data_IF_900172740836
#
_entry.id   IF_900172740836
#
_cell.length_a   1.000
_cell.length_b   1.000
_cell.length_c   1.000
_cell.angle_alpha   90.00
_cell.angle_beta   90.00
_cell.angle_gamma   90.00
#
_symmetry.space_group_name_H-M   'P 1'
#
loop_
_entity.id
_entity.type
_entity.pdbx_description
1 polymer ?
#
# COMPACT_ATOMS: atom_id res chain seq x y z
N UNK A 1 -0.79 8.74 -16.46
CA UNK A 1 -1.33 9.11 -15.10
C UNK A 1 -1.54 9.92 -14.30
N UNK A 2 0.66 10.27 -14.28
CA UNK A 2 0.68 11.18 -13.34
C UNK A 2 0.43 12.54 -13.61
N UNK A 3 -0.05 12.60 -15.17
CA UNK A 3 0.08 14.24 -15.47
C UNK A 3 -1.48 14.04 -15.55
N UNK A 4 -2.28 13.47 -15.79
CA UNK A 4 -4.15 13.41 -15.33
C UNK A 4 -4.31 13.35 -14.07
N UNK A 5 -3.52 13.07 -13.01
CA UNK A 5 -4.14 13.31 -11.24
C UNK A 5 -3.45 14.97 -11.26
N UNK A 6 -2.21 15.41 -11.97
CA UNK A 6 -1.94 16.60 -11.62
C UNK A 6 -3.11 17.71 -12.45
N UNK A 7 -3.51 17.51 -13.39
CA UNK A 7 -4.86 18.19 -13.85
C UNK A 7 -5.60 18.03 -13.55
N UNK A 8 -6.22 17.36 -13.02
CA UNK A 8 -7.25 16.81 -12.35
C UNK A 8 -7.25 17.95 -10.62
N UNK A 9 -6.01 17.81 -10.15
CA UNK A 9 -6.38 18.44 -8.67
C UNK A 9 -5.70 20.28 -9.47
N UNK A 10 -5.36 20.51 -10.28
CA UNK A 10 -5.15 21.87 -10.77
C UNK A 10 -6.41 22.48 -11.40
N UNK A 11 -7.06 21.79 -12.04
CA UNK A 11 -8.53 21.57 -12.40
C UNK A 11 -9.45 22.22 -11.28
N UNK A 12 -9.24 21.51 -9.91
CA UNK A 12 -9.81 21.67 -8.63
C UNK A 12 -9.40 22.86 -7.74
N UNK A 13 -8.20 22.94 -7.90
CA UNK A 13 -7.76 24.19 -7.30
C UNK A 13 -8.30 25.77 -8.21
N UNK A 14 -8.54 25.32 -9.29
CA UNK A 14 -8.85 26.29 -9.53
C UNK A 14 -10.27 26.87 -9.88
N UNK A 15 -11.03 25.53 -10.06
CA UNK A 15 -12.12 25.79 -9.16
C UNK A 15 -12.59 26.35 -7.51
N UNK A 16 -11.97 26.48 -6.49
CA UNK A 16 -12.25 26.70 -5.72
C UNK A 16 -11.61 28.15 -5.89
N UNK A 17 -10.72 28.40 -6.40
CA UNK A 17 -10.10 29.51 -6.57
C UNK A 17 -10.92 31.06 -7.32
N UNK A 18 -11.83 29.86 -8.46
CA UNK A 18 -12.91 30.99 -9.38
C UNK A 18 -13.80 30.61 -7.82
N UNK A 19 -14.22 30.00 -7.08
CA UNK A 19 -15.42 30.44 -5.83
C UNK A 19 -15.17 31.00 -5.14
N UNK A 20 -13.59 30.97 -4.70
CA UNK A 20 -13.69 32.27 -3.85
C UNK A 20 -13.59 33.62 -4.16
N UNK A 21 -13.09 33.99 -5.23
CA UNK A 21 -12.80 35.25 -6.39
C UNK A 21 -14.28 35.62 -6.55
N UNK A 22 -15.21 34.92 -6.77
CA UNK A 22 -16.70 35.03 -7.01
C UNK A 22 -17.50 35.25 -6.25
N UNK A 23 -17.06 34.74 -5.02
CA UNK A 23 -17.74 35.55 -3.90
C UNK A 23 -17.11 36.58 -3.31
N UNK A 24 -16.17 36.81 -3.36
CA UNK A 24 -15.04 38.00 -2.53
C UNK A 24 -13.96 38.30 -3.12
N UNK A 25 -14.37 39.52 -4.66
CA UNK A 25 -13.29 40.12 -5.24
C UNK A 25 -12.26 40.78 -4.75
N UNK A 26 -12.30 41.37 -3.57
CA UNK A 26 -11.11 41.64 -2.90
C UNK A 26 -10.16 40.70 -2.90
N UNK A 27 -10.77 39.42 -2.42
CA UNK A 27 -9.78 38.53 -2.55
C UNK A 27 -8.67 38.39 -3.27
N UNK A 28 -8.89 38.60 -4.91
CA UNK A 28 -7.61 38.44 -5.54
C UNK A 28 -6.91 40.05 -5.80
N UNK A 29 -7.34 40.88 -5.15
CA UNK A 29 -6.86 42.11 -5.05
C UNK A 29 -5.77 41.69 -4.46
N UNK A 30 -6.07 41.28 -3.14
CA UNK A 30 -4.57 41.44 -2.25
C UNK A 30 -4.13 40.27 -2.30
N UNK A 31 -4.43 39.45 -3.12
CA UNK A 31 -3.38 38.33 -4.24
C UNK A 31 -2.20 39.29 -4.89
N UNK A 32 -3.04 40.07 -5.64
CA UNK A 32 -2.20 40.94 -6.45
C UNK A 32 -1.01 42.00 -5.67
N UNK A 33 -1.59 42.59 -4.94
CA UNK A 33 -0.73 43.54 -3.74
C UNK A 33 0.33 42.42 -3.16
N UNK A 34 0.16 41.27 -2.43
CA UNK A 34 0.96 40.68 -1.98
C UNK A 34 2.59 40.55 -3.18
N UNK A 35 1.73 39.89 -4.23
CA UNK A 35 2.94 39.91 -5.62
C UNK A 35 3.76 40.58 -5.85
N UNK A 36 2.69 42.28 -5.95
CA UNK A 36 3.88 42.85 -6.57
C UNK A 36 4.85 43.65 -5.27
N UNK A 37 4.48 43.39 -3.90
CA UNK A 37 5.05 43.74 -3.04
C UNK A 37 6.15 42.23 -2.94
N UNK A 38 5.76 41.54 -3.39
CA UNK A 38 7.06 40.40 -3.19
C UNK A 38 8.00 40.82 -4.12
N UNK A 39 7.53 40.96 -5.12
CA UNK A 39 8.40 41.47 -6.60
C UNK A 39 9.31 42.70 -6.17
N UNK A 40 8.42 43.48 -5.55
CA UNK A 40 9.60 44.61 -5.40
C UNK A 40 10.77 44.46 -4.52
N UNK A 41 10.25 43.65 -3.77
CA UNK A 41 11.14 43.32 -2.30
C UNK A 41 12.64 42.58 -3.07
N UNK A 42 12.04 41.63 -4.15
CA UNK A 42 13.10 41.01 -4.72
C UNK A 42 13.80 41.23 -5.72
N UNK A 43 13.39 42.41 -6.35
CA UNK A 43 14.05 43.46 -7.09
C UNK A 43 14.90 44.33 -6.23
N UNK A 44 14.97 44.75 -5.20
CA UNK A 44 15.20 45.63 -4.82
C UNK A 44 16.90 44.80 -3.70
N UNK A 45 16.51 43.36 -3.67
CA UNK A 45 17.51 42.54 -2.89
C UNK A 45 18.51 42.19 -4.21
N UNK A 46 18.63 42.55 -5.28
CA UNK A 46 19.57 42.03 -6.52
C UNK A 46 19.57 43.38 -6.47
N UNK A 47 19.23 44.61 -6.58
CA UNK A 47 20.18 46.01 -7.15
C UNK A 47 20.83 46.97 -5.53
N UNK A 48 20.53 46.70 -4.40
CA UNK A 48 21.29 47.21 -3.21
C UNK A 48 21.22 45.90 -2.42
N UNK A 49 22.44 46.46 -0.88
CA UNK A 49 22.09 46.06 0.13
C UNK A 49 21.24 46.69 0.91
N UNK A 50 20.13 46.06 1.44
CA UNK A 50 18.92 46.42 1.92
C UNK A 50 19.51 46.48 3.03
N UNK A 51 19.01 47.53 3.80
CA UNK A 51 19.05 47.85 4.99
C UNK A 51 17.98 46.95 6.67
N UNK A 52 18.43 46.69 7.13
CA UNK A 52 17.24 45.82 8.47
C UNK A 52 16.11 46.70 8.39
N UNK A 53 16.19 47.85 8.35
CA UNK A 53 14.68 48.41 8.94
C UNK A 53 13.42 48.29 7.36
N UNK A 54 14.09 47.98 6.33
CA UNK A 54 12.93 48.05 5.21
C UNK A 54 12.25 46.81 4.83
N UNK A 55 13.16 45.54 5.44
CA UNK A 55 13.09 44.56 5.31
C UNK A 55 11.55 44.34 6.79
N UNK A 56 11.89 44.80 7.93
CA UNK A 56 10.79 44.38 9.00
C UNK A 56 9.81 45.18 8.05
N UNK A 57 9.46 46.26 7.86
CA UNK A 57 8.57 47.40 6.99
C UNK A 57 7.55 46.00 5.78
N UNK A 58 8.72 45.66 5.43
CA UNK A 58 8.25 44.52 4.26
C UNK A 58 7.54 43.41 4.83
N UNK A 59 7.94 42.46 5.84
CA UNK A 59 7.67 42.07 6.88
C UNK A 59 6.05 42.03 7.44
N UNK A 60 5.90 42.91 8.10
CA UNK A 60 5.29 43.66 8.58
C UNK A 60 3.55 43.60 7.62
N UNK A 61 3.94 44.30 6.40
CA UNK A 61 3.00 45.08 5.60
C UNK A 61 2.74 43.42 4.86
N UNK A 62 3.64 42.59 4.63
CA UNK A 62 2.88 40.79 4.02
C UNK A 62 1.81 40.38 5.25
N UNK A 63 2.57 40.47 6.57
CA UNK A 63 1.53 39.78 7.11
C UNK A 63 0.20 40.16 7.51
N UNK A 64 -0.21 41.50 7.53
CA UNK A 64 -1.44 42.08 7.43
C UNK A 64 -2.25 41.83 5.91
N UNK A 65 -1.77 41.78 5.08
CA UNK A 65 -2.07 41.01 4.11
C UNK A 65 -2.50 39.62 4.36
N UNK A 66 -1.62 38.70 4.53
CA UNK A 66 -2.07 37.72 4.85
C UNK A 66 -2.91 37.39 6.10
N UNK A 67 -2.81 37.91 6.80
CA UNK A 67 -3.99 37.95 7.74
C UNK A 67 -5.12 38.40 7.15
N UNK A 68 -5.34 39.19 6.29
CA UNK A 68 -6.44 39.98 5.77
C UNK A 68 -7.29 38.53 4.88
N UNK A 69 -6.23 37.93 3.99
CA UNK A 69 -6.50 36.99 3.13
C UNK A 69 -7.34 35.65 3.89
N UNK A 70 -7.04 35.64 5.48
CA UNK A 70 -7.46 34.69 5.96
C UNK A 70 -8.72 35.02 6.63
N UNK A 71 -8.95 36.23 6.81
CA UNK A 71 -9.90 36.87 7.19
C UNK A 71 -11.60 36.80 6.17
N UNK A 72 -10.65 36.93 5.07
CA UNK A 72 -12.09 36.85 4.13
C UNK A 72 -11.87 35.68 3.28
N UNK A 73 -11.44 34.63 3.70
CA UNK A 73 -11.77 33.26 3.71
C UNK A 73 -13.22 32.50 4.66
N UNK A 74 -12.64 33.33 5.93
CA UNK A 74 -13.54 33.01 7.15
C UNK A 74 -14.60 33.90 6.82
N UNK A 75 -14.78 35.02 6.12
CA UNK A 75 -16.33 35.28 5.74
C UNK A 75 -17.05 35.05 4.58
N UNK A 76 -16.21 33.95 4.14
CA UNK A 76 -17.00 33.32 2.93
C UNK A 76 -17.52 32.20 3.30
N UNK A 77 -17.31 31.62 5.03
CA UNK A 77 -17.37 30.30 6.01
C UNK A 77 -16.24 28.84 5.16
N UNK A 78 -14.97 29.42 4.45
CA UNK A 78 -13.85 28.31 4.24
C UNK A 78 -12.93 28.49 5.11
N UNK A 79 -11.80 27.37 5.65
CA UNK A 79 -10.93 27.49 5.90
C UNK A 79 -10.01 28.44 5.78
N UNK A 80 -8.52 28.84 5.95
CA UNK A 80 -7.69 29.52 6.07
C UNK A 80 -6.66 28.57 4.95
N UNK A 81 -6.85 27.41 5.16
CA UNK A 81 -6.22 26.23 4.44
C UNK A 81 -6.78 25.83 2.98
N UNK A 82 -7.73 26.99 2.65
CA UNK A 82 -8.91 26.10 1.57
C UNK A 82 -8.28 26.15 0.08
N UNK A 83 -7.95 26.95 -0.23
CA UNK A 83 -6.90 27.32 -1.45
C UNK A 83 -5.05 26.45 -1.46
N UNK A 84 -4.56 26.01 -0.61
CA UNK A 84 -3.45 25.38 -0.21
C UNK A 84 -3.29 24.22 -1.76
N UNK A 85 -2.11 24.02 -2.06
CA UNK A 85 -1.93 22.98 -2.62
C UNK A 85 -2.74 21.61 -2.23
N UNK A 86 -3.09 21.41 -2.89
CA UNK A 86 -3.53 19.78 -3.10
C UNK A 86 -3.20 19.07 -4.31
N UNK A 87 -2.91 17.59 -3.14
CA UNK A 87 -1.89 16.51 -3.81
C UNK A 87 -2.54 15.04 -3.22
N UNK A 88 -2.84 14.22 -4.07
CA UNK A 88 -3.08 12.94 -4.20
C UNK A 88 -2.13 11.95 -3.33
N UNK A 89 -0.97 12.50 -3.90
CA UNK A 89 0.55 12.11 -2.84
C UNK A 89 0.74 12.97 -1.95
N UNK A 90 1.24 12.78 -0.65
CA UNK A 90 1.51 14.04 0.19
C UNK A 90 3.00 14.06 0.51
N UNK A 91 3.75 12.80 -0.11
CA UNK A 91 5.30 12.33 -0.33
C UNK A 91 5.98 13.03 -1.39
N UNK A 92 5.29 12.69 -2.62
CA UNK A 92 6.20 12.66 -3.45
C UNK A 92 5.27 14.38 -4.54
N UNK A 93 4.08 15.07 -3.72
CA UNK A 93 3.52 16.04 -4.65
C UNK A 93 2.79 15.83 -5.88
N UNK A 94 2.60 14.36 -6.31
CA UNK A 94 2.11 14.04 -7.45
C UNK A 94 3.04 13.74 -8.34
N UNK A 95 4.29 13.89 -8.07
CA UNK A 95 5.58 13.74 -9.35
C UNK A 95 5.41 12.25 -9.33
N UNK A 96 5.67 11.30 -8.45
CA UNK A 96 5.86 10.02 -8.38
C UNK A 96 7.14 10.00 -8.23
N UNK A 97 8.22 11.01 -7.84
CA UNK A 97 9.55 10.65 -7.46
C UNK A 97 9.44 11.75 -6.38
N UNK A 98 10.70 10.77 -5.45
CA UNK A 98 11.55 11.52 -3.64
C UNK A 98 12.94 11.11 -4.24
N UNK A 99 13.76 12.45 -4.12
CA UNK A 99 15.12 12.63 -4.17
C UNK A 99 15.51 11.77 -5.41
N UNK A 100 14.99 11.80 -6.50
CA UNK A 100 15.53 10.99 -7.82
C UNK A 100 14.82 9.17 -7.59
N UNK A 101 14.63 8.48 -6.65
CA UNK A 101 13.75 7.62 -6.62
C UNK A 101 12.26 7.34 -6.82
N UNK A 102 11.97 6.23 -6.95
CA UNK A 102 10.81 6.28 -7.64
C UNK A 102 9.33 6.38 -5.76
N UNK A 103 8.74 7.04 -5.90
CA UNK A 103 7.77 7.22 -4.93
C UNK A 103 7.16 5.60 -4.83
N UNK A 104 6.23 5.45 -3.14
CA UNK A 104 5.84 4.07 -2.93
C UNK A 104 4.89 4.42 -3.75
N UNK A 105 3.53 5.91 -3.90
CA UNK A 105 2.11 5.94 -5.27
C UNK A 105 2.63 5.54 -6.56
N UNK A 106 4.25 5.84 -7.11
CA UNK A 106 4.30 5.26 -8.54
C UNK A 106 4.46 3.98 -8.34
N UNK A 107 5.06 2.98 -7.38
CA UNK A 107 4.93 1.71 -7.04
C UNK A 107 3.99 1.11 -7.20
N UNK A 108 3.12 1.81 -6.44
CA UNK A 108 1.43 1.00 -6.45
C UNK A 108 1.03 1.49 -7.88
N UNK A 109 0.72 2.60 -8.24
CA UNK A 109 0.05 2.64 -9.51
C UNK A 109 0.67 2.02 -10.92
N UNK A 110 2.05 1.54 -10.64
CA UNK A 110 2.37 0.44 -11.62
C UNK A 110 2.30 -1.23 -11.39
N UNK A 111 1.50 -1.24 -10.21
CA UNK A 111 1.17 -2.33 -9.67
C UNK A 111 -0.44 -2.63 -10.46
N UNK A 112 -0.98 -1.19 -9.69
CA UNK A 112 -2.25 -1.20 -10.01
C UNK A 112 -2.91 -0.84 -11.47
N UNK A 113 -1.75 -0.95 -12.52
CA UNK A 113 -1.44 -1.17 -14.00
C UNK A 113 -1.57 -2.25 -14.41
N UNK A 114 -0.66 -3.31 -14.06
CA UNK A 114 -0.15 -4.81 -13.88
C UNK A 114 -1.61 -5.12 -13.95
N UNK A 115 -2.12 -5.27 -12.52
CA UNK A 115 -3.37 -6.07 -12.14
C UNK A 115 -4.61 -5.09 -12.73
N UNK A 116 -4.81 -4.46 -13.47
CA UNK A 116 -6.11 -4.03 -13.91
C UNK A 116 -6.40 -5.03 -14.43
N UNK A 117 -5.76 -6.41 -15.12
CA UNK A 117 -6.72 -7.32 -16.04
C UNK A 117 -6.94 -8.37 -14.48
N UNK A 118 -6.54 -8.26 -13.48
CA UNK A 118 -6.67 -9.14 -12.26
C UNK A 118 -7.92 -9.15 -11.98
N UNK A 119 -8.64 -9.90 -11.66
CA UNK A 119 -10.06 -10.03 -10.45
C UNK A 119 -9.46 -9.17 -8.98
N UNK A 120 -8.37 -8.96 -8.70
CA UNK A 120 -7.94 -8.19 -7.55
C UNK A 120 -8.55 -7.10 -6.93
N UNK A 121 -8.77 -6.41 -7.76
CA UNK A 121 -9.71 -4.80 -6.67
C UNK A 121 -11.12 -5.11 -6.93
N UNK A 122 -11.90 -6.27 -7.53
CA UNK A 122 -13.13 -7.21 -7.28
C UNK A 122 -13.41 -7.67 -5.98
N UNK A 123 -12.54 -8.29 -5.28
CA UNK A 123 -11.93 -9.33 -4.08
C UNK A 123 -11.27 -8.36 -3.32
N UNK A 124 -10.58 -7.56 -3.34
CA UNK A 124 -10.12 -6.58 -1.98
C UNK A 124 -11.52 -5.97 -1.79
N UNK A 125 -12.43 -5.31 -2.67
CA UNK A 125 -13.13 -4.80 -1.98
C UNK A 125 -14.54 -5.74 -1.64
N UNK A 126 -14.52 -6.85 -1.75
CA UNK A 126 -15.45 -7.44 -0.96
C UNK A 126 -14.83 -8.52 0.36
N UNK A 127 -13.49 -8.81 0.46
CA UNK A 127 -12.83 -9.25 1.10
C UNK A 127 -12.23 -8.34 1.82
N UNK A 128 -12.76 -8.15 3.05
CA UNK A 128 -12.07 -6.93 4.41
C UNK A 128 -12.41 -7.41 5.66
N UNK A 129 -11.36 -6.78 6.39
CA UNK A 129 -11.67 -7.29 8.23
C UNK A 129 -13.01 -6.98 8.45
N UNK A 130 -13.89 -6.20 7.70
CA UNK A 130 -15.40 -5.41 7.88
C UNK A 130 -16.16 -6.29 8.00
N UNK A 131 -15.97 -6.94 7.10
CA UNK A 131 -16.63 -8.22 5.97
C UNK A 131 -16.39 -9.47 6.83
N UNK A 132 -15.53 -9.97 7.68
CA UNK A 132 -15.22 -11.43 8.20
C UNK A 132 -16.17 -11.74 9.28
N UNK A 133 -16.65 -12.79 9.38
CA UNK A 133 -18.03 -13.37 9.81
C UNK A 133 -17.01 -14.41 10.74
N UNK A 134 -17.72 -14.70 11.76
CA UNK A 134 -17.37 -15.86 12.68
C UNK A 134 -18.26 -17.05 12.50
N UNK A 135 -19.08 -16.76 12.19
CA UNK A 135 -20.53 -17.70 12.23
C UNK A 135 -20.33 -18.91 11.11
N UNK A 136 -19.15 -19.13 10.55
CA UNK A 136 -18.72 -19.92 9.72
C UNK A 136 -17.88 -21.23 10.56
N UNK A 137 -17.62 -20.86 11.93
CA UNK A 137 -16.46 -21.79 12.57
C UNK A 137 -17.36 -22.24 13.70
N UNK A 138 -17.15 -23.67 13.90
CA UNK A 138 -17.48 -24.44 15.38
C UNK A 138 -17.28 -23.85 16.39
N UNK A 139 -17.71 -23.77 17.15
CA UNK A 139 -17.91 -23.12 18.28
C UNK A 139 -17.67 -24.32 19.95
N UNK A 140 -17.74 -25.41 19.43
CA UNK A 140 -18.17 -26.75 20.11
C UNK A 140 -16.91 -27.64 20.26
N UNK A 141 -16.89 -28.59 18.55
CA UNK A 141 -15.40 -29.11 18.80
C UNK A 141 -14.49 -28.90 18.76
N UNK A 142 -13.49 -29.21 19.70
CA UNK A 142 -12.57 -29.38 19.64
C UNK A 142 -11.03 -30.00 19.12
N UNK A 143 -10.73 -29.25 18.20
CA UNK A 143 -9.73 -29.75 17.94
C UNK A 143 -8.67 -30.74 18.74
N UNK A 144 -7.95 -31.42 18.39
CA UNK A 144 -7.18 -32.90 19.59
C UNK A 144 -5.74 -32.20 19.68
N UNK A 145 -5.07 -31.38 18.48
CA UNK A 145 -3.69 -30.98 18.71
C UNK A 145 -3.41 -29.62 19.12
N UNK A 146 -4.76 -28.84 19.15
CA UNK A 146 -4.33 -27.67 19.80
C UNK A 146 -5.34 -27.04 21.03
N UNK A 147 -6.07 -28.21 21.18
CA UNK A 147 -7.18 -27.92 22.37
C UNK A 147 -8.06 -26.99 22.17
N UNK A 148 -8.12 -26.13 20.39
CA UNK A 148 -9.22 -24.67 20.27
C UNK A 148 -9.97 -25.39 20.10
N UNK A 149 -10.95 -24.83 19.94
CA UNK A 149 -12.39 -24.74 18.56
C UNK A 149 -11.83 -24.57 17.43
N UNK A 150 -12.49 -24.28 16.25
CA UNK A 150 -12.53 -23.36 15.12
C UNK A 150 -12.80 -21.81 15.12
N UNK A 151 -13.76 -21.49 16.33
CA UNK A 151 -13.99 -20.52 16.91
C UNK A 151 -13.14 -19.59 17.15
N UNK A 152 -12.41 -20.25 18.10
CA UNK A 152 -11.48 -19.36 19.36
C UNK A 152 -10.11 -19.61 18.52
N UNK A 153 -9.67 -20.57 17.70
CA UNK A 153 -8.62 -20.26 16.86
C UNK A 153 -8.95 -19.81 15.87
N UNK A 154 -9.63 -18.94 15.42
CA UNK A 154 -9.77 -18.28 14.21
C UNK A 154 -9.82 -16.47 14.91
N UNK A 155 -10.45 -16.74 16.09
CA UNK A 155 -9.75 -15.27 16.88
C UNK A 155 -8.39 -14.93 16.69
N UNK A 156 -7.99 -16.04 17.54
CA UNK A 156 -6.32 -15.91 17.31
C UNK A 156 -5.31 -15.58 15.90
N UNK A 157 -5.83 -16.16 15.31
CA UNK A 157 -5.07 -15.67 13.61
C UNK A 157 -5.89 -14.96 13.51
N UNK A 158 -7.15 -14.24 13.67
CA UNK A 158 -7.53 -13.01 13.51
C UNK A 158 -6.80 -11.57 13.88
N UNK A 159 -6.43 -11.62 15.55
CA UNK A 159 -5.60 -11.12 16.00
C UNK A 159 -3.90 -10.60 15.14
N UNK A 160 -4.03 -11.97 15.06
CA UNK A 160 -2.57 -12.42 14.62
C UNK A 160 -2.08 -10.97 12.99
N UNK A 161 -3.34 -11.38 12.10
CA UNK A 161 -3.20 -10.90 10.81
C UNK A 161 -3.61 -9.65 11.20
N UNK A 162 -4.33 -8.80 12.10
CA UNK A 162 -4.75 -7.27 12.68
C UNK A 162 -3.08 -6.73 12.77
N UNK A 163 -2.60 -7.79 13.82
CA UNK A 163 -1.78 -7.09 14.37
C UNK A 163 -0.29 -7.20 13.57
N UNK A 164 -0.05 -7.89 12.77
CA UNK A 164 0.36 -7.59 11.23
C UNK A 164 0.60 -6.37 10.67
N UNK A 165 -0.86 -6.35 10.21
CA UNK A 165 -0.96 -4.93 9.98
C UNK A 165 -0.50 -3.75 10.30
N UNK A 166 -1.05 -3.78 12.03
CA UNK A 166 -1.07 -2.44 12.49
C UNK A 166 0.58 -2.06 12.39
N UNK A 167 1.31 -3.29 12.99
CA UNK A 167 2.53 -3.01 12.43
C UNK A 167 3.86 -3.01 11.86
N UNK A 168 3.05 -3.00 10.41
CA UNK A 168 3.97 -3.32 9.04
C UNK A 168 4.73 -2.51 9.35
N UNK A 169 4.75 -1.53 9.40
CA UNK A 169 6.10 -0.31 9.18
C UNK A 169 7.23 -0.49 10.29
N UNK A 170 6.26 -0.80 11.50
CA UNK A 170 7.74 -0.50 12.66
C UNK A 170 8.31 -1.95 12.69
N UNK A 171 7.94 -3.06 12.37
CA UNK A 171 8.55 -4.70 12.63
C UNK A 171 8.15 -5.42 11.27
N UNK A 172 9.49 -6.01 11.24
CA UNK A 172 9.61 -6.99 10.24
C UNK A 172 9.15 -8.79 10.66
N UNK A 173 8.00 -8.97 9.94
CA UNK A 173 7.35 -10.32 10.05
C UNK A 173 6.98 -11.20 8.88
N UNK A 174 6.60 -12.28 8.54
CA UNK A 174 6.26 -12.96 7.23
C UNK A 174 5.42 -14.16 8.17
N UNK A 175 4.21 -14.63 7.79
CA UNK A 175 2.91 -15.57 8.17
C UNK A 175 2.70 -16.61 6.43
N UNK A 176 2.48 -17.66 7.50
CA UNK A 176 2.24 -18.89 6.76
C UNK A 176 0.53 -19.55 6.99
N UNK A 177 0.22 -19.16 6.19
CA UNK A 177 -1.62 -19.65 6.47
C UNK A 177 -1.76 -21.32 6.23
N UNK A 178 -1.66 -21.90 6.89
CA UNK A 178 -1.97 -23.55 6.66
C UNK A 178 -3.59 -23.72 7.05
N UNK A 179 -3.67 -24.94 5.98
CA UNK A 179 -4.88 -25.46 6.45
C UNK A 179 -5.87 -25.86 5.30
N UNK A 180 -6.84 -27.18 5.21
CA UNK A 180 -7.57 -27.14 4.94
C UNK A 180 -8.16 -25.96 3.25
N UNK A 181 -9.02 -26.71 1.95
CA UNK A 181 -9.79 -25.69 1.40
C UNK A 181 -10.45 -25.23 1.83
N UNK A 182 -10.84 -23.88 1.76
CA UNK A 182 -12.21 -23.15 2.16
C UNK A 182 -12.02 -23.09 3.62
N UNK A 183 -10.98 -23.06 4.58
CA UNK A 183 -10.78 -22.47 5.34
C UNK A 183 -10.86 -21.31 6.01
N UNK A 184 -10.33 -20.26 4.72
CA UNK A 184 -10.44 -18.69 4.91
C UNK A 184 -9.23 -18.15 4.71
N UNK A 185 -8.25 -19.08 4.25
CA UNK A 185 -6.88 -18.64 4.10
C UNK A 185 -6.51 -17.60 3.11
N UNK A 186 -7.62 -17.96 2.11
CA UNK A 186 -7.47 -16.08 0.70
C UNK A 186 -8.11 -15.54 1.24
N UNK A 187 -9.18 -15.25 2.12
CA UNK A 187 -9.46 -14.05 2.48
C UNK A 187 -9.12 -13.73 3.57
N UNK A 188 -8.13 -14.27 4.46
CA UNK A 188 -7.58 -13.08 5.56
C UNK A 188 -6.30 -12.52 4.63
N UNK A 189 -5.49 -13.13 3.73
CA UNK A 189 -4.33 -12.67 2.59
C UNK A 189 -4.91 -11.56 2.27
N UNK A 190 -6.41 -11.51 1.67
CA UNK A 190 -6.98 -10.57 0.79
C UNK A 190 -7.30 -9.53 1.51
N UNK A 191 -7.89 -9.70 3.03
CA UNK A 191 -7.76 -8.96 4.23
C UNK A 191 -6.85 -7.73 4.22
N UNK A 192 -5.68 -8.79 4.42
CA UNK A 192 -4.18 -8.15 4.54
C UNK A 192 -3.20 -7.37 3.74
N UNK A 193 -4.09 -8.15 2.19
CA UNK A 193 -3.58 -7.18 1.35
C UNK A 193 -4.40 -5.52 1.15
N UNK A 194 -5.50 -5.91 1.27
CA UNK A 194 -6.32 -4.61 1.17
C UNK A 194 -6.21 -3.73 2.17
N UNK A 195 -6.17 -3.65 3.63
CA UNK A 195 -5.25 -3.03 4.50
C UNK A 195 -4.10 -2.44 4.39
N UNK A 196 -3.34 -2.67 3.41
CA UNK A 196 -1.59 -2.30 3.23
C UNK A 196 -1.92 -1.83 1.74
N UNK A 197 -2.22 -2.13 1.14
CA UNK A 197 -2.59 -0.80 -0.14
C UNK A 197 -3.57 0.10 0.27
N UNK A 198 -4.49 -0.11 1.06
CA UNK A 198 -5.15 1.58 1.68
C UNK A 198 -4.09 2.47 2.18
N UNK A 199 -3.19 1.76 2.73
CA UNK A 199 -2.21 2.28 3.69
C UNK A 199 -1.16 2.79 2.70
N UNK A 200 -1.19 2.78 1.01
CA UNK A 200 -0.09 3.41 0.28
C UNK A 200 1.19 2.13 0.35
N UNK A 201 0.91 1.03 0.82
CA UNK A 201 2.15 -0.19 0.82
C UNK A 201 2.06 -1.01 -0.84
N UNK A 202 2.57 -1.16 -1.26
CA UNK A 202 3.48 -1.68 -2.89
C UNK A 202 2.45 -3.13 -2.54
N UNK A 203 2.43 -3.99 -3.02
CA UNK A 203 1.87 -5.52 -2.43
C UNK A 203 1.63 -6.55 -3.95
N UNK A 204 2.02 -7.34 -3.80
CA UNK A 204 1.71 -8.28 -5.18
C UNK A 204 1.43 -9.56 -4.46
N UNK A 205 0.32 -9.56 -5.25
CA UNK A 205 -0.36 -11.09 -4.72
C UNK A 205 -0.34 -12.09 -5.72
N UNK A 206 0.09 -12.95 -5.98
CA UNK A 206 0.07 -14.24 -6.89
C UNK A 206 -0.48 -15.51 -6.46
N UNK A 207 -1.07 -16.25 -7.03
CA UNK A 207 -1.27 -17.69 -6.97
C UNK A 207 0.34 -17.98 -7.29
N UNK A 208 0.54 -19.34 -6.70
CA UNK A 208 1.60 -20.32 -6.73
C UNK A 208 1.91 -20.43 -8.11
N UNK A 209 1.39 -20.74 -8.94
CA UNK A 209 1.77 -21.31 -10.49
C UNK A 209 1.85 -19.92 -11.43
N UNK A 210 0.97 -19.01 -10.90
CA UNK A 210 1.20 -17.43 -11.58
C UNK A 210 2.84 -16.54 -11.27
N UNK A 211 3.43 -17.24 -9.71
CA UNK A 211 4.50 -16.48 -9.28
C UNK A 211 5.80 -17.29 -10.22
N UNK A 212 5.40 -18.62 -10.43
CA UNK A 212 6.23 -19.48 -10.98
C UNK A 212 6.48 -19.11 -12.66
N UNK A 213 5.48 -18.67 -13.02
CA UNK A 213 4.77 -18.90 -14.67
C UNK A 213 6.10 -17.29 -14.94
N UNK A 214 5.85 -16.18 -13.83
CA UNK A 214 6.80 -15.08 -13.76
C UNK A 214 7.71 -15.56 -14.13
N UNK A 215 8.81 -16.30 -13.64
CA UNK A 215 10.05 -16.54 -14.02
C UNK A 215 10.22 -17.31 -15.25
N UNK A 216 9.38 -18.15 -15.69
CA UNK A 216 9.66 -18.92 -17.15
C UNK A 216 9.41 -17.72 -18.08
N UNK A 217 8.31 -17.25 -18.17
CA UNK A 217 8.79 -16.53 -19.20
C UNK A 217 9.65 -14.99 -18.91
N UNK A 218 9.88 -14.90 -17.95
CA UNK A 218 11.38 -13.66 -17.76
C UNK A 218 12.54 -14.60 -18.41
N UNK A 219 12.96 -16.03 -18.12
CA UNK A 219 13.80 -16.58 -18.42
C UNK A 219 13.73 -16.75 -19.66
N UNK A 220 12.88 -17.00 -20.55
CA UNK A 220 12.48 -17.51 -22.23
C UNK A 220 12.35 -16.06 -23.45
N UNK A 221 11.85 -15.18 -22.72
CA UNK A 221 11.75 -14.02 -23.09
C UNK A 221 12.53 -12.40 -22.53
N UNK A 222 13.82 -12.39 -23.35
CA UNK A 222 14.78 -11.14 -23.18
C UNK A 222 14.45 -9.84 -23.73
N UNK A 223 13.48 -10.09 -24.65
CA UNK A 223 12.97 -8.86 -25.88
C UNK A 223 11.37 -8.79 -25.76
N UNK A 224 10.62 -8.85 -24.76
CA UNK A 224 9.19 -8.30 -24.95
C UNK A 224 8.97 -7.52 -23.66
N UNK A 225 8.56 -5.93 -24.36
CA UNK A 225 8.23 -4.79 -23.58
C UNK A 225 6.71 -5.71 -21.68
N UNK A 226 6.29 -6.44 -21.82
CA UNK A 226 5.33 -7.03 -21.60
C UNK A 226 5.50 -7.93 -19.98
N UNK A 227 7.27 -8.42 -19.85
CA UNK A 227 7.48 -9.02 -18.72
C UNK A 227 7.22 -8.78 -17.66
N UNK A 228 6.58 -9.51 -16.27
CA UNK A 228 7.15 -8.41 -15.09
C UNK A 228 8.54 -8.88 -14.85
N UNK A 229 8.90 -7.71 -14.22
CA UNK A 229 10.58 -7.61 -13.85
C UNK A 229 10.33 -8.93 -12.70
N UNK A 230 10.89 -9.59 -12.38
CA UNK A 230 11.43 -10.56 -11.01
C UNK A 230 11.97 -9.68 -9.67
N UNK A 231 12.64 -8.48 -9.91
CA UNK A 231 12.90 -7.36 -9.11
C UNK A 231 11.72 -7.00 -7.99
N UNK A 232 10.43 -6.94 -8.80
CA UNK A 232 9.09 -6.85 -8.20
C UNK A 232 9.06 -6.89 -7.07
N UNK A 233 9.12 -8.85 -7.24
CA UNK A 233 8.62 -9.19 -6.13
C UNK A 233 10.01 -9.26 -5.27
N UNK A 234 10.97 -8.83 -5.63
CA UNK A 234 12.32 -8.50 -3.88
C UNK A 234 12.05 -7.06 -3.70
N UNK A 235 11.22 -5.61 -4.21
CA UNK A 235 11.20 -4.61 -4.32
C UNK A 235 9.85 -4.02 -3.35
N UNK A 236 8.91 -4.79 -3.39
CA UNK A 236 7.45 -4.44 -2.95
C UNK A 236 7.31 -4.82 -1.50
N UNK A 237 6.44 -3.89 -0.85
CA UNK A 237 7.03 -4.02 0.60
C UNK A 237 6.26 -5.72 1.23
N UNK A 238 4.89 -6.15 0.63
CA UNK A 238 4.42 -6.91 0.86
C UNK A 238 4.42 -8.05 -0.73
N UNK A 239 4.66 -9.54 -0.05
CA UNK A 239 4.72 -10.09 -1.51
C UNK A 239 3.46 -11.81 -1.03
N UNK A 240 2.67 -12.15 -1.55
CA UNK A 240 1.61 -12.83 -0.69
C UNK A 240 1.55 -14.23 -2.52
N UNK A 241 1.89 -14.88 -1.95
CA UNK A 241 2.00 -15.75 -2.53
C UNK A 241 1.04 -17.05 -1.92
N UNK A 242 -0.46 -17.02 -2.85
CA UNK A 242 -1.24 -17.87 -2.61
C UNK A 242 -1.26 -19.36 -3.20
N UNK A 243 -1.87 -20.61 -2.52
CA UNK A 243 -2.12 -21.61 -2.70
C UNK A 243 -0.52 -22.57 -3.52
N UNK A 244 0.15 -22.05 -2.33
CA UNK A 244 1.96 -22.92 -2.44
C UNK A 244 1.39 -24.42 -2.21
N UNK A 245 2.09 -25.16 -3.19
CA UNK A 245 1.84 -26.67 -3.13
C UNK A 245 0.57 -26.99 -4.14
N UNK A 246 0.26 -26.24 -5.15
CA UNK A 246 -0.27 -26.41 -6.31
C UNK A 246 0.37 -26.57 -7.53
N UNK A 247 1.93 -26.02 -7.96
CA UNK A 247 2.65 -26.26 -9.09
C UNK A 247 3.02 -27.79 -8.58
N UNK A 248 4.19 -27.82 -10.02
CA UNK A 248 4.69 -29.28 -9.85
C UNK A 248 6.08 -28.68 -8.97
N UNK A 249 6.64 -29.40 -7.86
CA UNK A 249 7.53 -29.87 -7.26
C UNK A 249 8.63 -29.95 -8.09
N UNK A 250 9.88 -29.37 -9.03
CA UNK A 250 11.20 -29.45 -9.12
C UNK A 250 12.51 -28.84 -9.03
N UNK A 251 13.08 -29.17 -9.37
CA UNK A 251 14.64 -28.22 -8.66
C UNK A 251 14.93 -26.67 -9.29
N UNK A 252 13.98 -26.12 -10.23
CA UNK A 252 14.04 -24.97 -11.23
C UNK A 252 12.78 -24.42 -10.02
N UNK A 253 11.69 -24.88 -9.54
CA UNK A 253 10.49 -24.32 -8.84
C UNK A 253 11.12 -23.91 -7.20
N UNK A 254 12.04 -24.75 -7.23
CA UNK A 254 12.44 -24.98 -5.45
C UNK A 254 13.65 -23.63 -5.62
N UNK A 255 14.22 -23.86 -6.73
CA UNK A 255 15.56 -22.70 -6.58
C UNK A 255 14.81 -21.41 -7.01
N UNK A 256 14.00 -20.94 -7.57
CA UNK A 256 13.21 -20.08 -7.70
C UNK A 256 12.32 -19.08 -6.58
N UNK A 257 11.90 -20.11 -5.46
CA UNK A 257 11.18 -19.86 -4.21
C UNK A 257 12.34 -19.66 -3.57
N UNK A 258 12.93 -20.58 -3.73
CA UNK A 258 14.05 -20.30 -2.14
C UNK A 258 14.66 -19.28 -2.41
N UNK A 259 15.58 -18.07 -3.84
CA UNK A 259 15.79 -17.14 -3.99
C UNK A 259 14.73 -16.44 -3.50
N UNK A 260 13.68 -16.08 -3.54
CA UNK A 260 12.86 -14.76 -3.13
C UNK A 260 12.90 -15.01 -1.88
N UNK A 261 12.42 -15.95 -1.55
CA UNK A 261 12.04 -15.99 0.14
C UNK A 261 13.88 -15.73 0.82
N UNK A 262 14.73 -16.46 0.38
CA UNK A 262 16.32 -15.71 1.15
C UNK A 262 16.20 -14.34 0.96
N UNK A 263 16.28 -13.35 -0.43
CA UNK A 263 16.86 -12.48 -0.59
C UNK A 263 15.50 -11.35 0.02
N UNK A 264 14.08 -11.80 0.13
CA UNK A 264 13.06 -11.24 1.00
C UNK A 264 13.25 -11.15 2.58
N UNK A 265 13.94 -12.57 3.14
CA UNK A 265 14.49 -12.04 4.31
C UNK A 265 15.66 -11.38 4.64
N UNK A 266 16.89 -11.47 3.87
CA UNK A 266 17.82 -10.53 3.89
C UNK A 266 17.37 -9.27 3.75
N UNK A 267 16.42 -8.65 3.15
CA UNK A 267 15.93 -6.86 2.66
C UNK A 267 15.07 -6.96 3.73
N UNK A 268 14.67 -7.63 4.72
CA UNK A 268 13.46 -7.35 5.69
C UNK A 268 12.46 -7.20 4.82
N UNK A 269 11.96 -7.30 3.93
CA UNK A 269 10.76 -7.65 3.07
C UNK A 269 9.83 -8.49 3.28
N UNK A 270 8.70 -8.24 3.92
CA UNK A 270 7.70 -9.21 4.32
C UNK A 270 7.02 -9.95 3.56
N UNK A 271 6.99 -11.43 3.41
CA UNK A 271 5.79 -12.24 2.47
C UNK A 271 4.96 -13.02 3.24
N UNK A 272 3.57 -13.22 2.77
CA UNK A 272 2.63 -14.34 3.21
C UNK A 272 2.39 -15.39 2.35
N UNK A 273 2.48 -16.44 2.55
CA UNK A 273 2.26 -18.17 2.53
C UNK A 273 0.70 -18.31 2.13
N UNK A 274 0.40 -18.83 1.73
CA UNK A 274 -1.13 -19.62 2.31
C UNK A 274 -0.80 -21.08 1.28
N UNK A 275 -0.99 -21.95 1.86
CA UNK A 275 -0.81 -23.42 1.72
C UNK A 275 -1.76 -24.21 2.38
N UNK A 276 -2.36 -25.27 1.35
CA UNK A 276 -3.04 -26.03 1.51
C UNK A 276 -2.64 -27.50 2.65
N UNK A 277 -1.02 -27.62 2.52
CA UNK A 277 -0.64 -28.72 2.81
C UNK A 277 0.10 -28.39 4.80
N UNK A 278 -0.04 -28.93 5.26
CA UNK A 278 0.64 -29.21 6.57
C UNK A 278 1.89 -28.95 6.92
N UNK A 279 2.26 -29.13 7.24
CA UNK A 279 3.95 -28.50 7.93
C UNK A 279 4.82 -30.29 7.39
N UNK A 280 4.44 -30.79 7.88
CA UNK A 280 5.13 -31.97 7.72
C UNK A 280 5.16 -32.48 5.46
N UNK A 281 4.30 -31.71 5.51
CA UNK A 281 3.63 -31.73 3.59
C UNK A 281 4.77 -30.69 3.23
N UNK A 282 4.75 -29.98 3.46
CA UNK A 282 5.68 -28.87 2.96
C UNK A 282 6.97 -29.25 3.55
N UNK A 283 7.56 -29.77 4.40
CA UNK A 283 9.12 -30.77 4.32
C UNK A 283 9.16 -31.43 3.73
N UNK A 284 8.27 -32.39 3.08
CA UNK A 284 8.20 -33.55 2.02
C UNK A 284 8.19 -32.90 0.89
N UNK A 285 7.30 -31.82 0.37
CA UNK A 285 7.68 -31.36 -0.91
C UNK A 285 8.61 -30.11 -1.26
N UNK A 286 9.43 -29.38 -0.55
CA UNK A 286 9.93 -28.45 -0.98
C UNK A 286 11.61 -29.22 0.11
N UNK A 287 12.09 -28.08 -0.91
CA UNK A 287 13.77 -27.93 -0.19
C UNK A 287 13.83 -27.92 1.10
N UNK A 288 14.82 -28.95 2.04
CA UNK A 288 15.31 -28.79 3.24
C UNK A 288 15.51 -27.09 3.60
N UNK A 289 15.94 -26.37 2.65
CA UNK A 289 16.32 -24.89 3.00
C UNK A 289 15.51 -24.17 2.84
N UNK A 290 14.01 -24.80 1.58
CA UNK A 290 13.31 -23.86 1.86
C UNK A 290 12.74 -23.93 3.27
N UNK A 291 12.27 -25.10 3.31
CA UNK A 291 11.87 -25.38 4.98
C UNK A 291 12.10 -25.09 5.99
N UNK A 292 13.34 -24.36 5.78
CA UNK A 292 14.18 -24.02 7.18
C UNK A 292 14.23 -23.12 7.27
N UNK A 293 13.73 -21.92 6.46
CA UNK A 293 13.72 -20.88 6.41
C UNK A 293 12.10 -20.21 6.60
N UNK A 294 11.61 -21.11 6.29
CA UNK A 294 9.57 -20.98 6.45
C UNK A 294 9.69 -21.46 8.27
N UNK A 295 10.10 -22.39 8.88
CA UNK A 295 10.07 -22.59 10.08
C UNK A 295 10.31 -21.30 10.87
N UNK A 296 11.93 -21.18 10.62
CA UNK A 296 12.62 -20.21 11.58
C UNK A 296 12.21 -18.89 11.03
N UNK A 297 11.52 -18.23 10.43
CA UNK A 297 11.23 -16.76 10.40
C UNK A 297 9.74 -16.50 9.85
N UNK A 298 8.90 -17.94 9.90
CA UNK A 298 7.35 -17.04 9.66
C UNK A 298 6.52 -17.78 10.62
N UNK A 299 5.70 -16.91 11.47
CA UNK A 299 4.35 -17.56 12.37
C UNK A 299 3.82 -18.14 11.18
N UNK A 300 3.48 -19.13 12.12
CA UNK A 300 2.83 -20.41 11.47
C UNK A 300 1.20 -20.17 12.25
N UNK A 301 0.16 -19.54 11.06
CA UNK A 301 -1.13 -19.71 11.41
C UNK A 301 -1.72 -20.93 11.05
N UNK A 302 -2.06 -22.18 11.61
CA UNK A 302 -2.86 -23.04 11.42
C UNK A 302 -4.46 -22.66 11.55
N UNK A 303 -5.31 -23.06 10.02
CA UNK A 303 -6.83 -23.00 10.10
C UNK A 303 -7.42 -24.13 9.64
N UNK A 304 -8.12 -24.18 10.77
CA UNK A 304 -9.05 -25.39 10.63
C UNK A 304 -10.82 -25.43 10.95
N UNK A 305 -11.29 -26.40 10.16
CA UNK A 305 -12.82 -26.57 10.47
C UNK A 305 -13.69 -25.48 10.50
N UNK A 306 -14.10 -25.42 8.78
CA UNK A 306 -15.19 -25.05 8.93
C UNK A 306 -16.38 -26.18 8.53
N UNK A 307 -17.52 -25.28 9.48
CA UNK A 307 -18.71 -26.49 9.37
C UNK A 307 -19.15 -25.85 7.97
N UNK A 308 -19.55 -26.96 7.13
CA UNK A 308 -19.84 -26.47 5.41
C UNK A 308 -21.15 -26.90 5.77
N UNK A 309 -21.97 -27.19 6.92
CA UNK A 309 -23.59 -28.12 7.01
C UNK A 309 -24.33 -26.84 6.56
N UNK A 310 -23.87 -25.08 6.63
CA UNK A 310 -24.63 -24.49 6.26
C UNK A 310 -24.26 -23.54 4.61
N UNK A 311 -23.45 -24.01 4.28
CA UNK A 311 -23.45 -23.40 1.97
C UNK A 311 -24.50 -24.27 1.26
N UNK A 312 -25.46 -24.88 1.91
CA UNK A 312 -26.41 -25.22 1.01
C UNK A 312 -27.65 -24.27 1.17
#
# INVERSE_FOLDING_TARGET
VYDDIRSHTQALQTERYNEVVNKCPEYSLIENEIITLSMKEASRRIVSDSSDTDLDEYNLKLKKLIARKAELLASIGKPKDYLDDIYTCPVCHDTGYVNGSRCSCFKKKAIDLIYEDSNLKNITSSENFSTFSFEWYDKKQVDPVTGLTPYNNMHKVLDVCQSFVQTFDNSFSNLLLTGETGVGKTFLANCIAKELLDTYHSVIYLTATEFFKCFENSDFRRNLDNSIDVNCFLECDLLIIDDLGTESSNSYTNSKLFYVINERLLRNKSVIISSNFTISQIEDFYSERIFSRIISSYTILRLFAVSYTHLR
#
